data_IF_364987404059
#
_entry.id   IF_364987404059
#
_cell.length_a   1.000
_cell.length_b   1.000
_cell.length_c   1.000
_cell.angle_alpha   90.00
_cell.angle_beta   90.00
_cell.angle_gamma   90.00
#
_symmetry.space_group_name_H-M   'P 1'
#
loop_
_entity.id
_entity.type
_entity.pdbx_description
1 polymer ?
#
# COMPACT_ATOMS: atom_id res chain seq x y z
N UNK A 1 5.47 -19.02 -20.60
CA UNK A 1 5.24 -17.90 -19.51
C UNK A 1 4.56 -18.29 -18.41
N UNK A 2 4.94 -18.11 -17.14
CA UNK A 2 4.21 -17.65 -15.70
C UNK A 2 4.42 -16.52 -15.26
N UNK A 3 3.46 -15.84 -15.54
CA UNK A 3 3.71 -14.36 -14.96
C UNK A 3 4.12 -14.13 -14.04
N UNK A 4 4.59 -12.76 -13.01
CA UNK A 4 4.77 -12.66 -11.60
C UNK A 4 3.44 -11.92 -11.52
N UNK A 5 2.88 -11.21 -11.78
CA UNK A 5 1.60 -11.02 -11.49
C UNK A 5 0.63 -10.65 -12.68
N UNK A 6 -0.91 -10.56 -12.65
CA UNK A 6 -2.19 -9.93 -13.66
C UNK A 6 -3.13 -9.42 -12.58
N UNK A 7 -3.67 -8.47 -13.33
CA UNK A 7 -4.64 -7.60 -12.68
C UNK A 7 -6.03 -8.74 -12.48
N UNK A 8 -6.78 -8.87 -11.58
CA UNK A 8 -7.69 -9.41 -11.39
C UNK A 8 -9.17 -8.78 -12.67
N UNK A 9 -9.30 -9.58 -13.00
CA UNK A 9 -10.85 -9.70 -13.78
C UNK A 9 -11.85 -10.35 -13.31
N UNK A 10 -13.30 -9.79 -12.84
CA UNK A 10 -14.15 -10.28 -12.28
C UNK A 10 -15.16 -10.89 -13.26
N UNK A 11 -15.59 -10.07 -14.60
CA UNK A 11 -16.35 -9.84 -15.48
C UNK A 11 -16.99 -9.22 -15.89
N UNK A 12 -17.37 -8.13 -14.89
CA UNK A 12 -18.52 -7.19 -14.60
C UNK A 12 -17.97 -5.94 -14.91
N UNK A 13 -16.58 -5.81 -15.48
CA UNK A 13 -15.76 -4.17 -15.22
C UNK A 13 -16.57 -3.77 -16.36
N UNK A 14 -16.66 -4.39 -17.83
CA UNK A 14 -17.11 -3.40 -18.84
C UNK A 14 -18.75 -2.99 -18.90
N UNK A 15 -19.62 -3.73 -18.06
CA UNK A 15 -21.36 -3.48 -17.92
C UNK A 15 -21.24 -2.38 -17.05
N UNK A 16 -20.63 -1.97 -15.95
CA UNK A 16 -20.31 -0.69 -15.26
C UNK A 16 -19.58 0.19 -15.66
N UNK A 17 -18.45 0.11 -16.65
CA UNK A 17 -17.72 1.35 -17.35
C UNK A 17 -19.16 1.97 -18.67
N UNK A 18 -19.88 0.68 -19.04
CA UNK A 18 -20.51 1.40 -20.02
C UNK A 18 -21.95 1.69 -19.40
N UNK A 19 -23.11 1.58 -18.13
CA UNK A 19 -23.10 2.01 -17.35
C UNK A 19 -22.60 3.89 -17.08
N UNK A 20 -21.60 3.75 -16.65
CA UNK A 20 -21.51 5.18 -16.02
C UNK A 20 -21.13 6.19 -17.49
N UNK A 21 -20.58 5.72 -18.66
CA UNK A 21 -21.04 6.18 -20.05
C UNK A 21 -22.61 6.92 -20.83
N UNK A 22 -23.51 5.58 -19.92
CA UNK A 22 -25.10 6.24 -20.61
C UNK A 22 -25.26 6.68 -19.08
N UNK A 23 -24.69 7.65 -18.24
CA UNK A 23 -25.00 8.09 -16.90
C UNK A 23 -24.70 9.47 -17.75
N UNK A 24 -23.89 10.19 -18.60
CA UNK A 24 -23.61 11.23 -19.12
C UNK A 24 -22.40 12.28 -18.09
N UNK A 25 -22.10 11.62 -17.28
CA UNK A 25 -21.23 12.08 -16.10
C UNK A 25 -19.84 11.56 -15.59
N UNK A 26 -18.91 11.41 -16.71
CA UNK A 26 -17.26 10.46 -16.40
C UNK A 26 -16.75 11.30 -15.67
N UNK A 27 -16.50 12.72 -15.36
CA UNK A 27 -15.86 13.41 -14.51
C UNK A 27 -16.15 12.66 -12.72
N UNK A 28 -14.97 13.22 -11.94
CA UNK A 28 -15.00 12.40 -10.75
C UNK A 28 -16.09 12.78 -9.91
N UNK A 29 -16.47 12.49 -8.74
CA UNK A 29 -17.92 12.28 -8.01
C UNK A 29 -19.05 11.99 -8.82
N UNK A 30 -19.08 11.15 -9.33
CA UNK A 30 -20.16 10.02 -9.78
C UNK A 30 -21.03 9.74 -9.74
N UNK A 31 -21.65 8.59 -9.90
CA UNK A 31 -22.17 7.45 -9.29
C UNK A 31 -21.48 6.52 -8.51
N UNK A 32 -20.39 6.35 -9.49
CA UNK A 32 -19.26 4.91 -9.27
C UNK A 32 -18.73 5.38 -7.90
N UNK A 33 -18.13 6.57 -8.48
CA UNK A 33 -16.94 7.81 -7.17
C UNK A 33 -17.79 7.47 -5.60
N UNK A 34 -18.88 7.39 -5.62
CA UNK A 34 -19.72 7.56 -4.43
C UNK A 34 -20.11 6.16 -4.27
N UNK A 35 -20.44 4.92 -4.90
CA UNK A 35 -20.88 3.87 -4.37
C UNK A 35 -19.32 3.30 -3.98
N UNK A 36 -18.66 3.71 -4.65
CA UNK A 36 -17.02 3.03 -3.95
C UNK A 36 -16.39 3.48 -2.68
N UNK A 37 -16.64 4.76 -2.25
CA UNK A 37 -16.46 5.79 -1.30
C UNK A 37 -17.66 5.10 -0.08
N UNK A 38 -18.54 5.32 -0.50
CA UNK A 38 -19.15 4.64 0.51
C UNK A 38 -19.17 2.86 1.16
N UNK A 39 -18.83 2.27 0.40
CA UNK A 39 -18.43 0.96 0.38
C UNK A 39 -17.18 0.71 1.16
N UNK A 40 -15.94 1.12 1.16
CA UNK A 40 -14.79 1.69 1.90
C UNK A 40 -14.75 1.89 3.00
N UNK A 41 -15.64 3.40 3.22
CA UNK A 41 -16.64 3.69 4.26
C UNK A 41 -16.76 2.81 5.30
N UNK A 42 -18.06 2.63 4.40
CA UNK A 42 -18.94 1.42 5.47
C UNK A 42 -18.16 -0.26 5.86
N UNK A 43 -17.10 -0.49 5.12
CA UNK A 43 -16.38 -2.11 4.83
C UNK A 43 -15.15 -1.63 6.58
N UNK A 44 -14.40 -0.50 5.80
CA UNK A 44 -13.38 -0.46 7.06
C UNK A 44 -13.86 0.62 8.43
N UNK A 45 -14.73 1.17 8.24
CA UNK A 45 -15.16 2.38 9.34
C UNK A 45 -13.86 3.33 8.78
N UNK A 46 -13.69 3.81 8.17
CA UNK A 46 -13.00 5.42 8.10
C UNK A 46 -14.61 6.32 8.24
N UNK A 47 -13.96 7.74 9.01
CA UNK A 47 -14.37 9.04 8.76
C UNK A 47 -14.97 9.54 7.16
N UNK A 48 -14.17 8.95 6.76
CA UNK A 48 -14.43 9.58 5.01
C UNK A 48 -13.50 9.00 3.87
N UNK A 49 -14.07 8.51 2.97
CA UNK A 49 -12.93 7.92 2.14
C UNK A 49 -13.13 8.91 0.48
N UNK A 50 -12.22 9.25 0.14
CA UNK A 50 -11.94 10.07 -1.00
C UNK A 50 -11.44 9.81 -2.24
N UNK A 51 -11.75 9.29 -3.32
CA UNK A 51 -11.00 7.99 -4.28
C UNK A 51 -10.23 9.13 -5.16
N UNK A 52 -8.75 8.95 -5.34
CA UNK A 52 -7.35 9.56 -6.22
C UNK A 52 -7.36 8.69 -7.12
N UNK A 53 -6.47 9.44 -8.04
CA UNK A 53 -6.19 8.95 -9.56
C UNK A 53 -5.24 7.74 -8.84
N UNK A 54 -4.20 7.67 -7.95
CA UNK A 54 -3.38 7.00 -7.21
C UNK A 54 -2.99 7.20 -5.70
N UNK A 55 -2.77 6.24 -5.47
CA UNK A 55 -2.19 6.25 -4.41
C UNK A 55 -0.93 6.95 -3.94
N UNK A 56 -0.19 7.37 -4.59
CA UNK A 56 0.82 8.47 -4.85
C UNK A 56 0.01 10.13 -4.81
N UNK A 57 -1.32 9.91 -5.22
CA UNK A 57 -1.93 11.75 -4.88
C UNK A 57 -2.38 11.10 -3.72
N UNK A 58 -2.73 10.46 -2.66
CA UNK A 58 -3.33 10.01 -1.85
C UNK A 58 -2.21 10.39 -0.78
N UNK A 59 -1.27 9.92 -1.00
CA UNK A 59 0.39 10.49 -0.11
C UNK A 59 0.50 11.81 -0.24
N UNK A 60 0.52 12.33 -1.60
CA UNK A 60 0.60 13.51 -1.88
C UNK A 60 -0.66 14.63 -0.91
N UNK A 61 -2.14 14.25 -1.41
CA UNK A 61 -2.67 14.91 -0.48
C UNK A 61 -2.70 15.10 1.00
N UNK A 62 -2.04 13.80 1.79
CA UNK A 62 -2.01 13.63 3.22
C UNK A 62 -1.26 14.74 3.50
N UNK A 63 0.04 14.95 2.83
CA UNK A 63 1.05 15.86 3.28
C UNK A 63 0.64 16.99 2.83
N UNK A 64 -0.10 17.81 1.94
CA UNK A 64 -0.66 18.76 1.82
C UNK A 64 -1.70 19.43 3.15
N UNK A 65 -2.43 18.00 3.32
CA UNK A 65 -3.37 18.26 4.73
C UNK A 65 -2.83 18.48 5.54
N UNK A 66 -1.42 18.50 5.95
CA UNK A 66 -1.14 18.15 7.45
C UNK A 66 0.13 19.35 7.63
N UNK A 67 0.08 20.10 6.00
CA UNK A 67 1.38 21.50 6.34
C UNK A 67 2.22 20.99 6.40
N UNK A 68 2.88 19.96 5.54
CA UNK A 68 4.43 19.32 5.95
C UNK A 68 4.94 20.91 4.65
N UNK A 69 5.98 21.18 5.83
CA UNK A 69 7.34 22.25 5.21
C UNK A 69 8.34 22.00 4.83
N UNK A 70 9.60 22.52 4.39
CA UNK A 70 10.46 22.75 4.49
C UNK A 70 11.68 23.25 5.85
N UNK A 71 12.22 22.08 6.38
CA UNK A 71 12.60 21.98 7.63
C UNK A 71 11.91 21.39 8.64
N UNK A 72 10.62 20.32 8.14
CA UNK A 72 10.21 19.54 8.77
C UNK A 72 10.97 18.01 8.64
N UNK A 73 10.64 16.90 9.57
CA UNK A 73 11.03 15.34 9.12
C UNK A 73 10.12 14.65 9.24
N UNK A 74 9.97 13.56 8.15
CA UNK A 74 9.30 12.63 8.56
C UNK A 74 9.88 11.55 8.26
N UNK A 75 9.31 10.61 9.44
CA UNK A 75 9.98 9.26 9.84
C UNK A 75 9.29 8.26 8.72
N UNK A 76 10.11 7.09 8.35
CA UNK A 76 9.41 5.99 7.59
C UNK A 76 10.46 4.82 7.53
N UNK A 77 9.96 3.58 6.99
CA UNK A 77 10.89 2.63 6.42
C UNK A 77 11.84 2.93 5.15
N UNK A 78 13.12 2.56 4.99
CA UNK A 78 13.74 2.60 4.12
C UNK A 78 13.30 1.16 2.74
N UNK A 79 12.64 0.98 3.51
CA UNK A 79 12.38 -0.69 2.54
C UNK A 79 10.75 -0.37 2.50
N UNK A 80 10.52 0.85 1.20
CA UNK A 80 9.04 0.80 0.92
C UNK A 80 9.44 1.06 -0.74
N UNK A 81 8.24 1.67 -1.60
CA UNK A 81 8.63 2.08 -2.66
C UNK A 81 8.78 3.56 -2.47
N UNK A 82 9.07 3.81 -3.62
CA UNK A 82 9.50 5.64 -3.59
C UNK A 82 8.14 6.31 -4.10
N UNK A 83 6.87 6.14 -3.88
CA UNK A 83 6.00 7.31 -4.20
C UNK A 83 5.67 7.23 -2.51
N UNK A 84 6.22 6.77 -1.51
CA UNK A 84 5.69 6.81 0.20
C UNK A 84 7.14 8.20 0.66
N UNK A 85 8.11 8.07 0.15
CA UNK A 85 9.19 9.27 0.27
C UNK A 85 8.67 10.59 -0.50
N UNK A 86 8.07 10.05 -1.85
CA UNK A 86 8.34 11.21 -2.92
C UNK A 86 7.26 12.23 -2.36
N UNK A 87 6.25 11.68 -2.19
CA UNK A 87 5.02 12.42 -1.53
C UNK A 87 4.97 13.63 -0.50
N UNK A 88 6.24 13.14 0.63
CA UNK A 88 6.52 14.01 1.33
C UNK A 88 7.59 15.18 0.86
N UNK A 89 8.40 14.52 0.17
CA UNK A 89 9.49 15.43 -0.78
C UNK A 89 9.11 16.26 -1.40
N UNK A 90 8.23 16.19 -2.32
CA UNK A 90 7.37 17.41 -2.57
C UNK A 90 7.46 18.56 -2.28
N UNK A 91 7.12 18.48 -0.72
CA UNK A 91 7.02 19.55 0.15
C UNK A 91 8.11 20.21 1.13
N UNK A 92 9.15 19.30 0.68
CA UNK A 92 10.44 19.75 1.10
C UNK A 92 10.73 19.27 2.34
N UNK A 93 10.13 18.42 3.25
CA UNK A 93 10.86 18.11 4.66
C UNK A 93 12.21 16.91 4.28
N UNK A 94 12.96 16.78 5.72
CA UNK A 94 13.86 15.78 6.01
C UNK A 94 13.15 14.42 5.74
N UNK A 95 13.49 13.48 4.65
CA UNK A 95 12.95 11.84 4.90
C UNK A 95 13.98 11.66 5.83
N UNK A 96 13.46 10.88 7.10
CA UNK A 96 14.51 10.52 8.39
C UNK A 96 13.70 8.43 7.77
N UNK A 97 15.17 7.72 7.46
CA UNK A 97 14.14 6.64 7.47
C UNK A 97 15.14 5.79 8.77
N UNK A 98 14.06 4.66 9.09
CA UNK A 98 14.38 3.53 10.31
C UNK A 98 14.56 2.61 9.61
N UNK A 99 15.41 1.48 10.35
CA UNK A 99 15.40 0.10 10.23
C UNK A 99 14.01 -0.46 9.65
N UNK A 100 13.99 -1.79 9.83
CA UNK A 100 13.04 -2.38 9.35
C UNK A 100 13.65 -3.90 10.24
N UNK A 101 11.84 -4.81 10.79
CA UNK A 101 11.48 -5.94 11.47
C UNK A 101 12.35 -7.10 10.20
N UNK A 102 13.61 -8.11 10.38
CA UNK A 102 14.11 -9.00 9.95
C UNK A 102 12.43 -10.02 9.75
N UNK A 103 11.28 -10.04 10.26
CA UNK A 103 10.49 -10.52 10.11
C UNK A 103 9.37 -10.49 9.14
N UNK A 104 9.00 -9.38 8.96
CA UNK A 104 8.22 -8.71 8.85
C UNK A 104 8.50 -7.95 7.29
N UNK A 105 9.45 -7.61 7.62
CA UNK A 105 10.39 -5.76 6.44
C UNK A 105 9.59 -4.61 6.80
N UNK A 106 8.69 -4.53 7.68
CA UNK A 106 8.28 -3.78 8.17
C UNK A 106 9.02 -2.71 8.78
N UNK A 107 8.67 -1.15 9.29
CA UNK A 107 9.26 -0.34 10.22
C UNK A 107 9.68 -0.95 11.65
N UNK A 108 10.49 -0.78 12.12
CA UNK A 108 11.47 -1.27 13.36
C UNK A 108 10.51 -0.47 14.63
N UNK A 109 9.34 -0.73 14.87
CA UNK A 109 8.73 0.37 16.30
C UNK A 109 9.44 0.46 17.25
N UNK A 110 10.54 -0.40 17.28
CA UNK A 110 11.07 0.15 18.75
C UNK A 110 12.34 0.56 18.40
N UNK A 111 12.81 1.32 17.24
CA UNK A 111 13.58 2.27 16.84
C UNK A 111 12.99 3.81 16.83
N UNK A 112 11.57 3.66 16.54
CA UNK A 112 11.47 4.99 15.89
C UNK A 112 11.37 6.23 16.86
N UNK A 113 10.94 6.14 17.95
CA UNK A 113 11.03 7.04 19.08
C UNK A 113 12.88 7.62 19.65
N UNK A 114 13.57 6.68 19.16
CA UNK A 114 15.14 7.73 18.69
C UNK A 114 15.77 8.07 17.55
N UNK A 115 14.31 7.87 16.81
CA UNK A 115 14.36 9.39 15.86
C UNK A 115 13.48 10.40 15.52
N UNK A 116 13.09 10.73 16.76
CA UNK A 116 12.16 12.01 17.27
C UNK A 116 12.95 12.77 17.10
N UNK A 117 12.61 14.16 16.38
CA UNK A 117 13.33 15.10 17.13
C UNK A 117 12.25 16.53 17.05
N UNK A 118 12.14 17.42 17.26
CA UNK A 118 11.68 18.46 17.45
C UNK A 118 10.75 19.56 16.50
N UNK A 119 11.70 18.81 15.00
CA UNK A 119 11.44 19.13 13.45
C UNK A 119 10.00 18.09 12.95
N UNK A 120 10.07 16.69 13.46
CA UNK A 120 9.88 15.71 13.44
C UNK A 120 7.75 16.12 13.44
N UNK A 121 7.71 15.40 12.43
CA UNK A 121 5.72 15.77 12.08
C UNK A 121 4.85 14.55 11.96
N UNK A 122 5.42 13.72 10.86
CA UNK A 122 4.75 12.66 10.57
C UNK A 122 5.32 11.38 10.91
N UNK A 123 4.48 10.24 10.88
CA UNK A 123 5.50 8.61 11.06
C UNK A 123 4.69 8.24 9.87
N UNK A 124 5.24 7.55 8.74
CA UNK A 124 4.55 7.28 8.14
C UNK A 124 5.33 5.38 7.37
N UNK A 125 3.82 4.79 8.57
CA UNK A 125 4.52 2.82 8.91
C UNK A 125 3.90 2.59 7.17
N UNK A 126 4.10 1.59 6.71
CA UNK A 126 4.21 0.64 5.42
C UNK A 126 4.46 -0.53 5.58
N UNK A 127 2.69 -1.05 5.57
CA UNK A 127 2.30 -2.25 5.30
C UNK A 127 2.37 -3.27 5.12
N UNK A 128 3.64 -3.93 4.72
CA UNK A 128 4.53 -4.68 3.93
C UNK A 128 3.73 -5.99 3.50
N UNK A 129 3.54 -6.16 1.95
CA UNK A 129 2.66 -7.49 1.86
C UNK A 129 1.35 -7.78 2.92
N UNK A 130 1.03 -6.78 3.01
CA UNK A 130 -0.51 -7.04 3.35
C UNK A 130 -0.45 -6.93 5.03
N UNK A 131 0.75 -7.21 5.77
CA UNK A 131 0.88 -7.37 6.85
C UNK A 131 1.28 -6.31 7.95
N UNK A 132 0.26 -6.22 8.83
CA UNK A 132 0.67 -4.46 10.03
C UNK A 132 1.65 -4.77 10.14
N UNK A 133 2.15 -3.17 10.56
CA UNK A 133 2.87 -2.42 11.38
C UNK A 133 2.30 -2.99 13.16
N UNK A 134 3.29 -2.62 14.09
CA UNK A 134 2.97 -2.60 15.22
C UNK A 134 2.12 -1.13 15.35
N UNK A 135 1.10 -0.70 15.25
CA UNK A 135 0.82 0.16 14.85
C UNK A 135 0.04 0.66 16.66
N UNK A 136 -0.24 -0.76 17.27
CA UNK A 136 -0.75 0.30 18.99
C UNK A 136 0.77 0.85 19.23
N UNK A 137 1.73 0.92 19.28
CA UNK A 137 2.77 1.18 19.48
C UNK A 137 3.28 2.69 18.94
N UNK A 138 3.51 2.67 17.86
CA UNK A 138 3.22 3.42 16.67
C UNK A 138 2.65 5.23 16.95
N UNK A 139 1.17 4.76 17.52
CA UNK A 139 0.22 5.71 17.46
C UNK A 139 0.25 5.61 19.18
N UNK A 140 0.50 5.40 19.94
CA UNK A 140 1.14 5.64 21.54
C UNK A 140 2.15 6.70 21.30
N UNK A 141 3.49 6.54 20.41
CA UNK A 141 4.58 7.67 20.04
C UNK A 141 4.24 8.73 19.84
N UNK A 142 3.12 8.81 18.58
CA UNK A 142 2.35 9.67 17.77
C UNK A 142 1.83 10.50 18.78
N UNK A 143 0.84 9.94 19.89
CA UNK A 143 0.39 10.67 20.69
C UNK A 143 1.21 11.30 21.83
N UNK A 144 2.19 10.44 22.16
CA UNK A 144 2.79 11.01 23.03
C UNK A 144 3.91 12.35 22.51
N UNK A 145 4.40 12.13 21.47
CA UNK A 145 5.08 13.52 20.37
C UNK A 145 4.73 14.19 20.29
N UNK A 146 2.71 14.74 20.12
CA UNK A 146 2.17 15.52 19.45
C UNK A 146 2.46 14.90 17.80
N UNK A 147 2.45 14.03 17.40
CA UNK A 147 2.98 13.70 15.99
C UNK A 147 1.39 12.78 14.92
N UNK A 148 1.41 13.28 14.02
CA UNK A 148 0.69 12.86 13.00
C UNK A 148 1.07 11.44 12.51
N UNK A 149 0.18 10.09 12.02
CA UNK A 149 0.60 8.93 11.66
C UNK A 149 -0.33 8.85 10.08
N UNK A 150 0.30 8.46 9.19
CA UNK A 150 -0.08 8.51 7.94
C UNK A 150 -0.01 6.96 7.01
N UNK A 151 -0.64 6.10 6.86
CA UNK A 151 -0.33 4.72 7.33
C UNK A 151 -0.32 4.87 5.45
N UNK A 152 0.91 4.13 4.77
CA UNK A 152 0.76 3.83 3.39
C UNK A 152 0.14 2.59 3.55
N UNK A 153 -0.64 2.04 3.36
CA UNK A 153 -1.46 0.61 3.03
C UNK A 153 -1.76 0.73 1.58
N UNK A 154 -0.83 0.35 1.11
CA UNK A 154 -0.99 1.07 -0.44
C UNK A 154 -1.31 -0.93 -0.85
N UNK A 155 -0.97 -1.86 0.06
CA UNK A 155 -1.00 -3.55 -0.14
C UNK A 155 -1.47 -3.59 1.04
N UNK A 156 -2.54 -3.17 2.21
CA UNK A 156 -3.39 -3.33 3.07
C UNK A 156 -5.17 -3.50 3.07
N UNK A 157 -5.55 -2.99 1.70
CA UNK A 157 -6.96 -3.60 1.38
C UNK A 157 -7.22 -5.11 1.89
N UNK A 158 -8.92 -4.98 2.86
CA UNK A 158 -8.78 -6.01 3.10
C UNK A 158 -7.93 -6.74 4.68
N UNK A 159 -7.03 -6.51 4.68
CA UNK A 159 -6.17 -6.98 5.65
C UNK A 159 -6.33 -6.03 7.02
N UNK A 160 -6.08 -6.56 8.26
CA UNK A 160 -6.30 -5.97 9.77
C UNK A 160 -5.36 -6.09 10.84
N UNK A 161 -5.24 -5.27 11.95
CA UNK A 161 -4.21 -5.43 12.82
C UNK A 161 -5.76 -5.05 14.36
N UNK A 162 -5.25 -6.11 15.37
CA UNK A 162 -6.17 -6.74 16.42
C UNK A 162 -7.96 -6.18 16.03
N UNK A 163 -8.21 -6.78 14.23
CA UNK A 163 -9.60 -6.69 14.42
C UNK A 163 -9.59 -5.06 13.67
N UNK A 164 -9.05 -4.77 13.68
CA UNK A 164 -9.00 -2.94 12.96
C UNK A 164 -8.43 -2.81 11.66
N UNK A 165 -9.38 -2.43 10.37
CA UNK A 165 -8.65 -2.49 9.22
C UNK A 165 -7.36 -1.35 9.05
N UNK A 166 -6.36 -1.84 8.12
CA UNK A 166 -5.09 -1.35 7.65
C UNK A 166 -5.91 -0.49 7.12
N UNK A 167 -5.57 1.28 7.20
CA UNK A 167 -5.22 2.48 6.51
C UNK A 167 -6.09 3.53 7.18
N UNK A 168 -7.13 2.76 8.42
CA UNK A 168 -8.23 3.00 9.27
C UNK A 168 -7.66 3.48 10.83
N UNK A 169 -6.18 3.27 11.18
CA UNK A 169 -5.72 3.22 12.28
C UNK A 169 -5.20 4.28 13.20
N UNK A 170 -4.43 4.70 11.73
CA UNK A 170 -3.98 6.46 11.59
C UNK A 170 -4.62 7.43 11.44
N UNK A 171 -4.11 8.54 11.26
CA UNK A 171 -4.84 9.97 11.19
C UNK A 171 -5.31 9.86 9.85
N UNK A 172 -4.82 9.13 8.86
CA UNK A 172 -4.76 9.28 7.13
C UNK A 172 -4.31 7.93 6.97
N UNK A 173 -5.34 7.44 5.88
CA UNK A 173 -4.47 6.19 5.25
C UNK A 173 -4.31 6.32 4.07
N UNK A 174 -3.96 5.66 3.22
CA UNK A 174 -3.66 5.56 1.84
C UNK A 174 -3.32 3.89 0.91
N UNK A 175 -4.52 3.85 0.32
CA UNK A 175 -4.76 2.91 -0.14
C UNK A 175 -4.53 2.96 -2.04
N UNK A 176 -4.25 1.95 -2.78
CA UNK A 176 -3.80 1.12 -3.83
C UNK A 176 -4.68 0.84 -4.84
N UNK A 177 -4.76 1.73 -5.48
CA UNK A 177 -5.71 0.36 -6.60
C UNK A 177 -5.40 0.30 -8.22
N UNK A 178 -3.72 0.23 -8.03
CA UNK A 178 -2.53 0.47 -9.58
C UNK A 178 -3.14 -1.34 -9.70
N UNK A 179 -3.12 -1.87 -10.96
CA UNK A 179 -3.02 -3.16 -11.55
C UNK A 179 -2.30 -3.97 -10.82
N UNK A 180 -0.85 -3.98 -10.06
CA UNK A 180 -0.29 -4.85 -9.54
C UNK A 180 -0.80 -5.32 -7.85
N UNK A 181 -2.31 -4.75 -7.82
CA UNK A 181 -2.70 -4.66 -6.13
C UNK A 181 -3.57 -5.75 -6.53
N UNK A 182 -4.39 -6.31 -4.88
CA UNK A 182 -5.35 -7.16 -4.93
C UNK A 182 -6.39 -6.82 -5.74
N UNK A 183 -6.75 -5.62 -5.94
CA UNK A 183 -7.78 -4.58 -6.44
C UNK A 183 -7.49 -3.38 -7.37
N UNK A 184 -8.28 -3.28 -8.78
CA UNK A 184 -7.65 -2.42 -9.16
C UNK A 184 -8.95 -1.52 -10.09
N UNK A 185 -7.82 -0.13 -10.47
CA UNK A 185 -9.22 0.51 -10.69
C UNK A 185 -8.84 0.72 -12.18
N UNK A 186 -8.57 -0.22 -12.80
CA UNK A 186 -8.33 -0.29 -14.48
C UNK A 186 -6.77 0.24 -14.74
N UNK A 187 -5.71 0.30 -14.00
CA UNK A 187 -4.59 0.62 -13.81
C UNK A 187 -4.03 1.19 -13.01
N UNK A 188 -4.72 2.06 -12.99
CA UNK A 188 -4.47 3.62 -11.83
C UNK A 188 -5.50 3.50 -10.87
N UNK A 189 -5.02 4.10 -9.71
CA UNK A 189 -6.10 4.49 -8.73
C UNK A 189 -5.65 4.47 -7.51
N UNK A 190 -5.88 5.20 -6.36
CA UNK A 190 -6.21 5.14 -4.84
C UNK A 190 -7.37 5.71 -4.27
N UNK A 191 -6.92 5.87 -3.18
CA UNK A 191 -7.77 6.46 -1.92
C UNK A 191 -7.16 6.70 -0.71
N UNK A 192 -7.95 8.60 -0.30
CA UNK A 192 -7.65 8.31 1.35
C UNK A 192 -8.70 8.29 1.91
N UNK A 193 -7.79 7.59 3.05
CA UNK A 193 -8.85 7.45 3.89
C UNK A 193 -8.74 9.02 5.30
N UNK A 194 -9.45 8.96 5.26
CA UNK A 194 -9.56 10.57 6.60
C UNK A 194 -10.21 9.76 7.87
N UNK A 195 -9.44 9.86 8.74
CA UNK A 195 -9.74 9.41 9.84
C UNK A 195 -10.14 10.37 11.05
N UNK A 196 -9.37 11.38 11.06
CA UNK A 196 -9.57 12.15 11.86
C UNK A 196 -10.58 12.82 11.36
N UNK A 197 -11.73 13.60 11.58
CA UNK A 197 -13.07 14.01 11.45
C UNK A 197 -12.23 15.35 11.20
N UNK A 198 -11.31 16.13 11.91
CA UNK A 198 -11.10 17.44 11.74
C UNK A 198 -10.30 17.78 10.23
N UNK A 199 -9.71 16.84 9.66
CA UNK A 199 -9.29 17.27 8.34
C UNK A 199 -9.99 16.75 7.17
N UNK A 200 -11.59 16.17 7.28
CA UNK A 200 -12.44 16.27 6.21
C UNK A 200 -12.71 17.11 5.40
N UNK A 201 -13.33 18.55 5.83
CA UNK A 201 -13.57 19.18 5.27
C UNK A 201 -12.51 19.91 4.05
N UNK A 202 -10.85 20.38 4.43
CA UNK A 202 -9.90 20.39 4.27
C UNK A 202 -9.62 19.02 3.03
N UNK A 203 -9.54 18.15 3.59
CA UNK A 203 -9.27 17.36 2.38
C UNK A 203 -9.99 17.15 1.00
N UNK A 204 -11.66 17.66 1.28
CA UNK A 204 -12.20 17.67 0.35
C UNK A 204 -12.15 18.75 -0.93
N UNK A 205 -11.72 19.92 0.00
CA UNK A 205 -10.96 21.68 -0.71
C UNK A 205 -9.67 21.20 -1.53
N UNK A 206 -8.97 20.32 -0.81
CA UNK A 206 -7.42 20.57 -1.42
C UNK A 206 -7.58 19.04 -2.52
N UNK A 207 -8.59 18.14 -2.80
CA UNK A 207 -8.66 17.24 -3.11
C UNK A 207 -9.66 17.86 -4.91
N UNK A 208 -10.26 18.66 -4.80
CA UNK A 208 -10.90 19.61 -5.60
C UNK A 208 -10.39 20.94 -5.97
N UNK A 209 -9.18 21.10 -5.96
CA UNK A 209 -8.34 22.07 -6.92
C UNK A 209 -8.25 23.24 -5.69
N UNK A 210 -8.44 22.97 -4.43
CA UNK A 210 -8.46 23.99 -3.34
C UNK A 210 -9.82 24.79 -3.27
N UNK A 211 -10.88 24.30 -3.76
CA UNK A 211 -12.26 24.47 -3.74
C UNK A 211 -12.89 24.06 -2.87
N UNK A 212 -13.89 25.22 -2.48
CA UNK A 212 -14.68 24.59 -2.08
C UNK A 212 -16.18 23.46 -2.70
N UNK A 213 -15.84 23.45 -3.58
CA UNK A 213 -16.70 23.21 -4.56
C UNK A 213 -18.20 22.13 -4.39
N UNK A 214 -17.29 20.88 -3.53
CA UNK A 214 -17.99 19.99 -2.69
C UNK A 214 -19.69 20.65 -1.76
N UNK A 215 -19.22 21.22 -0.79
CA UNK A 215 -20.08 22.39 -0.55
C UNK A 215 -21.05 23.20 -1.15
N UNK A 216 -20.87 23.87 -2.49
CA UNK A 216 -21.85 24.06 -3.27
C UNK A 216 -22.78 23.14 -4.01
N UNK A 217 -22.04 21.95 -4.10
CA UNK A 217 -22.57 20.50 -4.31
C UNK A 217 -23.78 20.19 -3.31
N UNK A 218 -23.78 20.37 -1.97
CA UNK A 218 -24.36 20.31 -1.35
C UNK A 218 -25.62 21.45 -0.69
N UNK A 219 -25.00 22.41 -1.15
CA UNK A 219 -26.31 23.46 -0.73
C UNK A 219 -25.90 24.08 -0.08
N UNK A 220 -24.64 24.14 0.36
CA UNK A 220 -23.73 24.36 1.88
C UNK A 220 -23.56 26.39 1.56
N UNK A 221 -23.35 26.72 0.26
CA UNK A 221 -22.75 28.11 -0.42
C UNK A 221 -23.06 28.05 -1.33
N UNK A 222 -23.67 29.36 -1.70
CA UNK A 222 -24.40 30.00 -3.27
C UNK A 222 -23.29 29.71 -4.06
N UNK A 223 -21.53 30.19 -3.75
CA UNK A 223 -20.88 29.94 -4.97
C UNK A 223 -19.65 28.87 -4.36
N UNK A 224 -19.00 28.54 -5.31
CA UNK A 224 -17.79 28.02 -4.78
C UNK A 224 -16.65 28.80 -5.22
N UNK A 225 -15.57 29.32 -4.54
CA UNK A 225 -14.65 30.01 -4.71
C UNK A 225 -12.86 29.05 -4.49
N UNK A 226 -11.54 29.44 -4.87
CA UNK A 226 -10.59 29.00 -4.12
C UNK A 226 -10.31 29.36 -3.06
N UNK A 227 -10.35 28.45 -2.45
CA UNK A 227 -9.90 28.64 -0.91
C UNK A 227 -8.79 28.17 -0.05
N UNK A 228 -8.32 27.28 -0.56
CA UNK A 228 -6.75 26.77 -0.39
C UNK A 228 -5.88 26.33 -1.41
N UNK A 229 -4.97 25.73 -1.09
CA UNK A 229 -3.45 25.41 -1.86
C UNK A 229 -4.49 23.69 -2.23
N UNK A 230 -4.61 23.35 -3.64
CA UNK A 230 -5.09 21.97 -4.10
C UNK A 230 -4.47 21.48 -5.26
N UNK A 231 -5.01 20.84 -5.43
CA UNK A 231 -4.84 19.69 -7.00
C UNK A 231 -5.53 18.86 -7.74
N UNK A 232 -6.09 18.51 -8.97
CA UNK A 232 -7.02 17.70 -9.24
C UNK A 232 -6.82 16.12 -9.00
N UNK A 233 -7.17 16.03 -7.53
CA UNK A 233 -6.71 14.65 -7.16
C UNK A 233 -8.21 13.71 -7.12
N UNK A 234 -9.16 14.16 -8.53
CA UNK A 234 -10.24 13.50 -8.73
C UNK A 234 -9.50 12.24 -10.06
N UNK A 235 -10.53 10.80 -9.19
CA UNK A 235 -10.40 9.71 -10.00
C UNK A 235 -12.10 9.90 -11.23
N UNK A 236 -11.72 9.18 -12.30
CA UNK A 236 -12.69 9.31 -13.05
C UNK A 236 -13.87 8.70 -13.04
N UNK A 237 -15.31 8.81 -13.09
CA UNK A 237 -16.55 7.80 -12.86
C UNK A 237 -16.05 6.39 -14.08
N UNK A 238 -15.59 6.94 -15.21
CA UNK A 238 -14.80 5.28 -15.48
C UNK A 238 -14.09 4.35 -14.80
N UNK A 239 -12.96 5.30 -14.52
CA UNK A 239 -12.00 4.27 -13.30
C UNK A 239 -12.62 3.83 -12.02
N UNK A 240 -13.88 4.22 -11.52
CA UNK A 240 -14.88 4.35 -10.55
C UNK A 240 -15.52 3.23 -10.78
N UNK A 241 -16.23 2.81 -11.92
CA UNK A 241 -16.96 1.96 -12.17
C UNK A 241 -16.38 0.61 -12.65
N UNK A 242 -14.88 0.41 -13.05
CA UNK A 242 -14.33 -0.47 -12.69
C UNK A 242 -13.88 -0.65 -11.41
N UNK A 243 -13.45 0.35 -10.78
CA UNK A 243 -13.14 -0.24 -9.65
C UNK A 243 -14.47 -1.02 -8.59
N UNK A 244 -15.28 -0.63 -8.72
CA UNK A 244 -16.82 -0.86 -8.36
C UNK A 244 -16.99 -2.19 -8.56
N UNK A 245 -16.55 -3.03 -9.74
CA UNK A 245 -16.77 -4.14 -9.67
C UNK A 245 -15.19 -5.23 -8.56
N UNK A 246 -14.81 -4.54 -8.72
CA UNK A 246 -13.65 -5.53 -7.91
C UNK A 246 -14.28 -5.55 -6.50
N UNK A 247 -14.80 -4.59 -6.14
CA UNK A 247 -15.30 -4.11 -4.64
C UNK A 247 -16.15 -5.47 -4.32
N UNK A 248 -16.97 -5.00 -5.13
CA UNK A 248 -18.17 -6.17 -4.93
C UNK A 248 -18.15 -7.54 -5.26
N UNK A 249 -16.57 -8.13 -5.33
CA UNK A 249 -16.40 -9.22 -5.79
C UNK A 249 -15.16 -9.42 -5.00
N UNK A 250 -14.94 -8.45 -3.82
CA UNK A 250 -13.91 -8.19 -2.63
C UNK A 250 -13.78 -9.95 -1.77
N UNK A 251 -14.65 -9.71 -1.41
CA UNK A 251 -14.52 -11.14 -0.61
C UNK A 251 -13.85 -12.58 -1.31
N UNK A 252 -14.47 -12.57 -2.37
CA UNK A 252 -14.06 -13.46 -3.94
C UNK A 252 -12.51 -14.02 -3.96
N UNK A 253 -12.17 -12.37 -4.43
CA UNK A 253 -10.77 -12.39 -4.79
C UNK A 253 -9.81 -12.26 -3.26
N UNK A 254 -10.13 -12.45 -2.48
CA UNK A 254 -9.38 -12.17 -1.23
C UNK A 254 -9.16 -13.78 -0.87
N UNK A 255 -10.82 -14.44 -0.45
CA UNK A 255 -10.63 -15.45 -0.04
C UNK A 255 -9.55 -16.46 -1.02
N UNK A 256 -9.38 -16.14 -2.34
CA UNK A 256 -8.83 -17.24 -3.51
C UNK A 256 -7.24 -16.90 -3.46
N UNK A 257 -7.22 -15.76 -3.29
CA UNK A 257 -5.17 -15.16 -2.95
C UNK A 257 -5.18 -15.93 -1.40
N UNK A 258 -5.80 -16.04 -0.56
CA UNK A 258 -5.60 -16.55 0.56
C UNK A 258 -5.55 -17.82 0.44
N UNK A 259 -5.94 -18.66 -0.35
CA UNK A 259 -6.22 -20.32 -0.51
C UNK A 259 -4.61 -19.99 -1.13
N UNK A 260 -4.11 -19.38 -2.27
CA UNK A 260 -3.34 -19.32 -2.78
C UNK A 260 -1.80 -19.68 -2.40
N UNK A 261 -2.12 -18.37 -1.29
CA UNK A 261 -0.96 -17.79 -0.53
C UNK A 261 -0.89 -19.27 0.52
N UNK A 262 -1.60 -19.75 1.40
CA UNK A 262 -1.71 -21.01 2.21
C UNK A 262 -1.21 -22.47 1.27
N UNK A 263 -1.24 -22.51 0.01
CA UNK A 263 -0.85 -23.40 -0.51
C UNK A 263 0.62 -23.48 -0.77
N UNK A 264 1.47 -22.15 -0.94
CA UNK A 264 2.63 -21.75 -0.86
C UNK A 264 3.28 -22.10 0.35
N UNK A 265 2.55 -21.50 1.18
CA UNK A 265 3.41 -21.62 2.47
C UNK A 265 3.41 -23.42 3.57
N UNK A 266 2.40 -23.81 2.91
CA UNK A 266 2.08 -25.55 3.49
C UNK A 266 3.28 -26.29 2.22
N UNK A 267 3.45 -25.81 1.37
CA UNK A 267 4.35 -26.68 0.15
C UNK A 267 5.77 -26.13 0.37
N UNK A 268 6.11 -25.20 1.27
CA UNK A 268 7.26 -24.78 1.00
C UNK A 268 7.73 -24.88 2.26
N UNK A 269 6.90 -25.40 3.19
CA UNK A 269 7.04 -25.52 4.85
C UNK A 269 8.26 -26.69 5.10
N UNK A 270 8.71 -27.46 4.23
CA UNK A 270 9.60 -28.31 4.52
C UNK A 270 11.24 -27.76 4.37
N UNK A 271 11.16 -26.84 3.01
CA UNK A 271 12.29 -26.09 2.90
C UNK A 271 12.52 -25.19 3.84
N UNK A 272 11.79 -24.71 4.68
CA UNK A 272 11.78 -23.57 5.79
C UNK A 272 12.49 -24.20 7.25
N UNK A 273 11.82 -25.39 7.29
CA UNK A 273 12.33 -26.87 8.49
C UNK A 273 13.39 -26.95 8.28
N UNK A 274 13.90 -27.19 6.90
CA UNK A 274 15.39 -27.69 6.80
C UNK A 274 16.31 -26.38 6.31
N UNK A 275 16.15 -25.42 6.99
CA UNK A 275 17.09 -24.23 6.49
C UNK A 275 17.24 -23.32 5.81
N UNK A 276 16.36 -24.11 4.30
CA UNK A 276 16.60 -23.77 3.07
C UNK A 276 16.17 -22.27 2.75
N UNK A 277 15.19 -21.97 3.19
CA UNK A 277 14.50 -20.03 2.69
C UNK A 277 13.75 -20.14 4.63
N UNK A 278 13.50 -18.81 4.27
CA UNK A 278 12.74 -18.51 5.34
C UNK A 278 11.23 -17.94 4.38
N UNK A 279 10.18 -18.17 4.85
CA UNK A 279 8.87 -17.74 4.79
C UNK A 279 8.43 -17.01 5.47
N UNK A 280 6.95 -16.04 5.29
CA UNK A 280 6.28 -15.03 5.64
C UNK A 280 6.18 -14.91 7.12
N UNK A 281 6.37 -14.17 7.71
CA UNK A 281 5.57 -14.32 9.00
C UNK A 281 4.76 -13.40 9.04
N UNK A 282 3.36 -13.87 9.73
CA UNK A 282 2.41 -12.96 10.28
C UNK A 282 1.91 -13.04 12.04
N UNK A 283 2.43 -11.74 12.26
CA UNK A 283 2.53 -11.72 13.96
C UNK A 283 1.05 -11.62 14.28
N UNK A 284 0.65 -12.41 15.55
CA UNK A 284 -0.22 -12.19 16.26
C UNK A 284 -1.15 -11.31 16.10
N UNK A 285 -2.69 -11.21 15.57
CA UNK A 285 -3.20 -10.08 16.21
C UNK A 285 -3.24 -9.63 14.30
N UNK A 286 -2.51 -10.03 13.47
CA UNK A 286 -2.62 -9.62 12.04
C UNK A 286 -3.41 -10.67 11.35
N UNK A 287 -4.33 -10.13 10.05
CA UNK A 287 -4.81 -10.75 9.71
C UNK A 287 -4.44 -10.13 7.69
N UNK A 288 -3.47 -11.05 7.30
CA UNK A 288 -3.37 -10.24 5.90
C UNK A 288 -3.68 -10.89 4.32
N UNK A 289 -4.08 -10.05 3.45
CA UNK A 289 -4.70 -9.91 2.85
C UNK A 289 -4.15 -10.84 0.98
N UNK A 290 -2.90 -11.95 1.71
CA UNK A 290 -2.36 -12.45 0.64
C UNK A 290 -1.82 -11.66 -0.77
N UNK A 291 -1.18 -10.56 -0.33
CA UNK A 291 -0.84 -8.92 -1.31
C UNK A 291 0.38 -9.86 -2.51
N UNK A 292 1.28 -10.36 -1.57
CA UNK A 292 2.16 -11.37 -2.20
C UNK A 292 2.44 -12.46 -1.37
N UNK A 293 3.57 -13.37 -2.05
CA UNK A 293 4.12 -14.21 -1.52
C UNK A 293 5.65 -14.55 -1.76
N UNK A 294 6.62 -14.48 -0.89
CA UNK A 294 8.09 -14.23 -0.71
C UNK A 294 8.41 -15.31 0.09
N UNK A 295 9.92 -15.23 -0.26
CA UNK A 295 10.73 -16.02 0.62
C UNK A 295 11.76 -15.36 0.23
N UNK A 296 12.85 -15.54 1.41
CA UNK A 296 13.65 -15.15 1.81
C UNK A 296 14.68 -16.18 1.65
N UNK A 297 16.03 -16.16 0.87
CA UNK A 297 17.34 -16.83 0.46
C UNK A 297 18.57 -16.74 2.04
N UNK A 298 19.32 -17.37 1.55
CA UNK A 298 20.57 -16.74 2.15
C UNK A 298 21.07 -15.83 1.88
N UNK A 299 21.06 -15.20 0.72
CA UNK A 299 22.12 -14.02 0.13
C UNK A 299 21.49 -13.55 -0.95
N UNK A 300 21.94 -12.70 -1.55
CA UNK A 300 21.70 -12.16 -2.67
C UNK A 300 22.13 -12.97 -3.91
N UNK A 301 23.60 -13.67 -3.80
CA UNK A 301 24.50 -14.67 -4.86
C UNK A 301 22.98 -16.21 -4.97
N UNK A 302 22.45 -16.36 -3.93
CA UNK A 302 21.03 -17.42 -3.51
C UNK A 302 20.16 -16.92 -4.24
N UNK A 303 19.78 -15.90 -4.16
CA UNK A 303 18.53 -15.49 -4.54
C UNK A 303 18.81 -15.06 -6.38
N UNK A 304 19.86 -14.66 -6.69
CA UNK A 304 20.11 -14.49 -8.11
C UNK A 304 20.58 -15.61 -9.18
N UNK A 305 20.48 -16.46 -8.41
CA UNK A 305 20.73 -18.30 -8.76
C UNK A 305 19.56 -18.63 -8.97
N UNK A 306 18.70 -18.68 -8.20
CA UNK A 306 17.24 -18.69 -7.65
C UNK A 306 16.42 -18.09 -8.96
N UNK A 307 16.40 -16.84 -9.59
CA UNK A 307 15.48 -16.16 -10.42
C UNK A 307 15.98 -16.35 -11.70
N UNK A 308 17.54 -17.12 -11.96
CA UNK A 308 17.87 -17.58 -13.09
C UNK A 308 17.46 -18.83 -13.53
N UNK A 309 17.44 -19.46 -12.50
CA UNK A 309 17.01 -20.73 -12.67
C UNK A 309 15.26 -21.10 -12.96
N UNK A 310 14.31 -19.77 -11.89
CA UNK A 310 12.90 -20.06 -12.26
C UNK A 310 12.88 -19.07 -13.78
N UNK A 311 13.49 -18.25 -14.03
CA UNK A 311 13.40 -17.43 -15.79
C UNK A 311 13.89 -18.60 -16.33
N UNK A 312 14.86 -19.93 -16.41
CA UNK A 312 14.94 -20.52 -17.47
C UNK A 312 13.98 -21.63 -17.07
N UNK A 313 12.79 -21.79 -16.68
CA UNK A 313 11.79 -22.59 -16.23
C UNK A 313 10.55 -21.94 -16.39
N UNK A 314 10.92 -20.54 -17.50
CA UNK A 314 9.40 -19.98 -17.73
C UNK A 314 8.47 -19.26 -16.48
N UNK A 315 9.00 -19.16 -15.32
CA UNK A 315 8.67 -19.05 -14.54
C UNK A 315 9.30 -17.64 -13.99
N UNK A 316 8.39 -16.28 -13.49
CA UNK A 316 8.64 -15.36 -13.55
C UNK A 316 8.47 -14.91 -11.94
N UNK A 317 9.99 -14.67 -11.04
CA UNK A 317 9.89 -14.29 -9.46
C UNK A 317 11.05 -13.11 -9.76
N UNK A 318 10.20 -12.21 -8.99
CA UNK A 318 10.77 -10.99 -8.70
C UNK A 318 11.54 -10.58 -6.93
N UNK A 319 12.42 -9.91 -7.49
CA UNK A 319 13.17 -8.86 -5.83
C UNK A 319 12.12 -8.19 -5.80
N UNK A 320 12.30 -7.26 -4.12
CA UNK A 320 11.85 -6.28 -4.13
C UNK A 320 12.21 -5.66 -2.63
N UNK A 321 12.03 -4.61 -2.78
CA UNK A 321 12.69 -3.32 -2.82
C UNK A 321 13.88 -3.16 -3.09
N UNK A 322 14.80 -2.09 -3.83
CA UNK A 322 16.06 -1.54 -3.38
C UNK A 322 15.91 -0.51 -2.35
N UNK A 323 16.59 -0.68 -0.87
CA UNK A 323 16.31 0.29 -0.36
C UNK A 323 16.63 2.27 -0.22
N UNK A 324 15.96 2.73 -0.09
CA UNK A 324 15.63 4.44 -0.33
C UNK A 324 17.09 4.65 0.30
N UNK A 325 17.40 4.35 1.30
CA UNK A 325 18.72 5.11 1.87
C UNK A 325 19.62 5.19 0.90
N UNK A 326 20.20 4.07 0.19
CA UNK A 326 21.02 3.97 -0.63
C UNK A 326 20.93 4.20 -2.55
N UNK A 327 19.24 4.90 -2.27
CA UNK A 327 19.05 5.55 -3.79
C UNK A 327 19.92 6.93 -3.62
N UNK A 328 20.49 7.68 -4.82
CA UNK A 328 20.50 8.92 -5.01
C UNK A 328 19.59 9.86 -4.64
N UNK A 329 18.32 9.62 -4.50
CA UNK A 329 16.99 10.51 -4.20
C UNK A 329 17.22 10.56 -2.68
N UNK A 330 17.76 9.14 -1.88
CA UNK A 330 17.70 8.97 -0.85
C UNK A 330 18.12 9.60 -0.05
N UNK A 331 19.54 9.45 -0.52
CA UNK A 331 20.82 10.19 -0.22
C UNK A 331 20.70 12.41 0.20
N UNK A 332 20.23 12.04 -1.45
CA UNK A 332 19.72 13.85 -1.13
C UNK A 332 18.79 14.10 -0.35
N UNK A 333 18.08 13.60 -0.13
CA UNK A 333 16.58 14.18 0.45
C UNK A 333 15.76 13.49 1.64
N UNK A 334 16.90 12.55 1.98
CA UNK A 334 16.84 11.63 3.53
C UNK A 334 18.55 11.67 4.33
N UNK A 335 18.08 11.05 5.23
CA UNK A 335 18.99 10.14 6.27
C UNK A 335 18.50 9.27 6.77
N UNK A 336 19.12 8.14 6.58
CA UNK A 336 18.88 6.89 7.37
C UNK A 336 19.81 6.78 9.31
N UNK A 337 18.41 6.84 10.29
CA UNK A 337 18.98 6.60 11.64
C UNK A 337 19.63 5.72 12.53
N UNK A 338 20.53 5.80 13.10
CA UNK A 338 21.14 4.81 13.38
C UNK A 338 21.69 3.66 12.46
N UNK A 339 22.00 2.25 12.78
CA UNK A 339 22.60 1.48 11.79
C UNK A 339 21.68 0.54 10.81
N UNK A 340 21.66 0.14 9.67
CA UNK A 340 21.03 -0.64 8.96
C UNK A 340 21.45 -1.72 9.29
N UNK A 341 20.57 -2.58 10.22
CA UNK A 341 21.62 -4.31 10.42
C UNK A 341 20.41 -5.05 9.23
N UNK A 342 19.21 -4.63 8.71
CA UNK A 342 18.28 -5.69 8.34
C UNK A 342 18.03 -5.40 7.47
N UNK A 343 18.13 -3.82 6.83
CA UNK A 343 16.80 -3.03 5.66
C UNK A 343 17.48 -3.77 4.32
N UNK A 344 18.69 -3.77 4.33
CA UNK A 344 19.72 -4.11 3.06
C UNK A 344 19.44 -5.19 2.95
N UNK A 345 20.55 -5.83 4.01
CA UNK A 345 20.48 -7.55 4.20
C UNK A 345 19.14 -8.31 3.88
N UNK A 346 17.89 -7.89 4.18
CA UNK A 346 17.12 -8.61 4.52
C UNK A 346 15.84 -8.57 2.77
N UNK A 347 16.35 -7.06 2.00
CA UNK A 347 16.14 -6.57 0.67
C UNK A 347 16.47 -7.31 -0.11
N UNK A 348 18.21 -7.63 0.27
CA UNK A 348 19.51 -8.45 -0.85
C UNK A 348 18.25 -10.14 -0.87
N UNK A 349 17.94 -10.53 0.05
CA UNK A 349 17.66 -12.07 0.43
C UNK A 349 15.96 -12.30 -0.25
N UNK A 350 15.55 -11.84 -0.37
CA UNK A 350 13.93 -11.59 -0.46
C UNK A 350 13.40 -11.53 -1.97
N UNK A 351 12.87 -12.91 -1.97
CA UNK A 351 12.24 -13.04 -3.71
C UNK A 351 10.80 -13.36 -3.51
N UNK A 352 9.95 -12.47 -4.38
CA UNK A 352 8.92 -12.95 -4.31
C UNK A 352 7.97 -13.58 -5.80
N UNK A 353 7.36 -14.57 -4.99
CA UNK A 353 6.43 -15.71 -6.12
C UNK A 353 5.67 -15.40 -7.04
N UNK A 354 5.07 -15.65 -8.02
CA UNK A 354 3.70 -15.71 -8.62
C UNK A 354 2.72 -16.05 -8.08
N UNK A 355 1.82 -14.30 -7.57
CA UNK A 355 0.70 -14.74 -6.93
C UNK A 355 -0.35 -13.85 -7.39
N UNK A 356 -1.26 -13.67 -8.23
CA UNK A 356 -1.96 -13.11 -8.42
C UNK A 356 -3.78 -13.93 -8.64
N UNK A 357 -4.98 -13.40 -8.72
CA UNK A 357 -6.12 -13.53 -8.23
C UNK A 357 -7.05 -15.08 -9.28
N UNK A 358 -6.27 -15.11 -10.93
CA UNK A 358 -6.46 -15.64 -11.72
C UNK A 358 -5.17 -16.99 -11.93
N UNK A 359 -4.37 -16.80 -10.80
CA UNK A 359 -3.55 -18.02 -11.45
C UNK A 359 -3.76 -18.97 -11.30
N UNK A 360 -4.01 -19.64 -12.02
CA UNK A 360 -4.06 -21.51 -11.96
C UNK A 360 -3.63 -22.39 -11.18
N UNK A 361 -4.66 -23.13 -10.69
CA UNK A 361 -3.51 -24.28 -9.53
C UNK A 361 -2.62 -25.49 -10.19
N UNK A 362 -2.73 -24.79 -11.89
CA UNK A 362 -1.81 -26.25 -12.64
C UNK A 362 -0.57 -25.07 -12.13
N UNK A 363 -0.84 -23.72 -12.99
CA UNK A 363 0.89 -22.85 -12.51
C UNK A 363 1.47 -23.14 -11.19
N UNK A 364 0.35 -22.60 -10.40
CA UNK A 364 1.25 -22.51 -8.73
C UNK A 364 1.71 -23.96 -8.63
N UNK A 365 1.11 -25.42 -8.62
CA UNK A 365 1.99 -26.41 -8.50
C UNK A 365 3.35 -26.14 -9.42
N UNK A 366 3.35 -25.67 -10.79
CA UNK A 366 4.72 -25.63 -11.69
C UNK A 366 5.47 -25.08 -10.52
N UNK A 367 5.23 -24.10 -10.48
CA UNK A 367 5.87 -23.33 -9.11
C UNK A 367 6.93 -23.76 -8.17
N UNK A 368 5.61 -24.53 -7.76
CA UNK A 368 6.15 -25.27 -6.53
C UNK A 368 7.16 -26.26 -6.76
N UNK A 369 6.76 -27.50 -7.52
CA UNK A 369 7.26 -28.54 -8.14
C UNK A 369 8.79 -27.65 -8.79
N UNK A 370 8.96 -26.91 -9.62
CA UNK A 370 10.00 -26.36 -9.98
C UNK A 370 11.02 -25.81 -8.51
N UNK A 371 10.39 -25.16 -7.43
CA UNK A 371 11.50 -24.82 -6.51
C UNK A 371 11.89 -25.81 -5.60
N UNK A 372 10.59 -26.79 -5.42
CA UNK A 372 11.55 -28.51 -4.84
C UNK A 372 12.84 -29.07 -5.45
N UNK A 373 12.48 -28.86 -6.73
CA UNK A 373 13.30 -29.69 -7.47
C UNK A 373 14.97 -28.49 -7.50
N UNK A 374 14.94 -27.29 -7.26
CA UNK A 374 15.87 -26.53 -6.88
C UNK A 374 17.17 -26.87 -6.05
N UNK A 375 15.90 -27.01 -4.92
CA UNK A 375 16.55 -27.40 -3.37
C UNK A 375 17.19 -28.97 -3.39
N UNK A 376 16.12 -29.90 -4.32
CA UNK A 376 17.33 -31.30 -3.90
C UNK A 376 18.08 -31.57 -4.06
#
# INVERSE_FOLDING_TARGET
>A
MIPFNAPPVVGTELDYMQSAMGSGKLCGDGGFTRRCQQWLEQRFGSAKVLLTPSCTASLEMAALLLDIQPGDEVIMPSYTFVSTANAFVLRGPKIVFVDVRPDTMNIDETLIEAAITDKTRVIVPVHYAGVACEMDTIMALAKKHNLFVVEDAAQGVMSTYKGRALGTIGHIGCFSFHETKNYTAGGEGGATLINDKALIERAEIIREKGTNRSQFFRGQVDKYTWRDIGSSYLMSDLQAAYLWAQLEAADRINQQRLALWQNYYDALAPLAKAGRIELPSIPDGCVQNAHMFYIKLRDIDDRSALINFLKEAEIMAVFHYIPLHGCPAGERFGEFHGEDRYTTKESERLLRLPLFYNLSPVNQRTVIATLLNYFS
#
